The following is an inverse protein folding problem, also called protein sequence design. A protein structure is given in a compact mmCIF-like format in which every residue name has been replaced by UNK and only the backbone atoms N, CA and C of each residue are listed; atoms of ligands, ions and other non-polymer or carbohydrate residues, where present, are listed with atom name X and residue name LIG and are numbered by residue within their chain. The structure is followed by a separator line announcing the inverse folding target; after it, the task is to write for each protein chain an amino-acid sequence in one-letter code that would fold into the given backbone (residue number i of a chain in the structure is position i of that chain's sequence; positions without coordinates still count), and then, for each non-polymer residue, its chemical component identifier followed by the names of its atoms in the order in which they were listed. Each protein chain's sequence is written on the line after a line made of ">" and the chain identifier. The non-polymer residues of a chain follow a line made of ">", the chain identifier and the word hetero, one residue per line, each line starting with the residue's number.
data_IF_624337507879
#
_entry.id   IF_624337507879
#
_cell.length_a   1.000
_cell.length_b   1.000
_cell.length_c   1.000
_cell.angle_alpha   90.00
_cell.angle_beta   90.00
_cell.angle_gamma   90.00
#
_symmetry.space_group_name_H-M   'P 1'
#
loop_
_entity.id
_entity.type
_entity.pdbx_description
1 polymer ?
#
# COMPACT_ATOMS: atom_id res chain seq x y z
N UNK A 1 -10.76 -29.83 -29.75
CA UNK A 1 -10.65 -28.51 -30.61
C UNK A 1 -11.86 -28.10 -31.01
N UNK A 2 -12.09 -26.94 -30.62
CA UNK A 2 -13.33 -26.00 -30.89
C UNK A 2 -12.80 -24.65 -31.56
N UNK A 3 -12.57 -24.51 -32.34
CA UNK A 3 -12.28 -23.38 -33.34
C UNK A 3 -13.51 -22.85 -34.06
N UNK A 4 -14.19 -21.43 -33.40
CA UNK A 4 -14.97 -20.33 -34.32
C UNK A 4 -14.70 -19.50 -34.96
N UNK A 5 -14.82 -19.58 -35.85
CA UNK A 5 -14.73 -18.20 -36.81
C UNK A 5 -16.40 -17.54 -37.26
N UNK A 6 -16.16 -16.09 -37.37
CA UNK A 6 -17.28 -15.96 -37.74
C UNK A 6 -17.37 -14.73 -38.94
N UNK A 7 -18.21 -15.49 -39.14
CA UNK A 7 -18.20 -14.29 -40.42
C UNK A 7 -18.51 -12.74 -40.59
N UNK A 8 -18.72 -11.66 -41.60
CA UNK A 8 -19.16 -10.58 -41.20
C UNK A 8 -19.97 -10.75 -42.62
N UNK A 9 -21.04 -10.03 -42.23
CA UNK A 9 -22.33 -9.37 -43.19
C UNK A 9 -22.01 -7.68 -43.56
N UNK A 10 -22.27 -7.61 -44.25
CA UNK A 10 -22.24 -5.85 -45.07
C UNK A 10 -24.39 -6.02 -44.87
N UNK A 11 -24.06 -3.97 -44.84
CA UNK A 11 -25.68 -3.29 -45.00
C UNK A 11 -25.12 -2.13 -45.27
N UNK A 12 -26.29 -1.53 -45.84
CA UNK A 12 -25.93 -0.33 -47.43
C UNK A 12 -25.77 1.39 -47.08
N UNK A 13 -25.02 1.34 -47.94
CA UNK A 13 -25.02 3.03 -47.99
C UNK A 13 -26.32 4.03 -48.69
N UNK A 14 -26.78 5.01 -48.17
CA UNK A 14 -27.25 5.85 -48.57
C UNK A 14 -27.05 7.13 -48.22
N UNK A 15 -26.18 8.05 -49.30
CA UNK A 15 -26.11 9.70 -49.99
C UNK A 15 -26.38 10.53 -48.84
N UNK A 16 -24.43 11.24 -49.32
CA UNK A 16 -24.67 12.53 -49.62
C UNK A 16 -25.32 14.20 -49.07
N UNK A 17 -24.87 15.09 -48.34
CA UNK A 17 -24.87 16.25 -48.56
C UNK A 17 -23.68 16.78 -48.27
N UNK A 18 -23.46 17.56 -49.10
CA UNK A 18 -21.98 18.44 -48.78
C UNK A 18 -22.41 19.75 -48.23
N UNK A 19 -21.83 20.41 -47.13
CA UNK A 19 -21.86 21.29 -46.46
C UNK A 19 -20.76 22.43 -46.26
N UNK A 20 -20.20 23.12 -46.42
CA UNK A 20 -19.11 23.74 -46.53
C UNK A 20 -18.19 24.17 -44.99
N UNK A 21 -16.91 23.90 -44.95
CA UNK A 21 -16.08 24.68 -43.46
C UNK A 21 -16.02 26.13 -43.58
N UNK A 22 -16.77 26.34 -42.27
CA UNK A 22 -15.73 28.06 -41.65
C UNK A 22 -14.57 27.63 -41.05
N UNK A 23 -13.44 28.40 -41.73
CA UNK A 23 -12.42 28.27 -40.89
C UNK A 23 -12.33 28.92 -40.07
N UNK A 24 -11.23 28.58 -38.45
CA UNK A 24 -10.86 29.51 -37.43
C UNK A 24 -11.49 29.13 -36.37
N UNK A 25 -11.33 27.90 -35.29
CA UNK A 25 -11.32 28.20 -33.75
C UNK A 25 -10.18 28.25 -33.41
N UNK A 26 -9.64 29.24 -32.56
CA UNK A 26 -8.58 29.56 -32.36
C UNK A 26 -7.77 27.91 -30.90
N UNK A 27 -6.86 27.85 -31.35
CA UNK A 27 -6.22 26.89 -30.28
C UNK A 27 -6.06 27.63 -28.46
N UNK A 28 -6.82 27.66 -28.45
CA UNK A 28 -6.41 27.94 -26.75
C UNK A 28 -5.17 26.89 -26.30
N UNK A 29 -4.58 27.00 -26.36
CA UNK A 29 -3.55 25.80 -25.62
C UNK A 29 -3.90 26.20 -24.09
N UNK A 30 -4.75 26.06 -23.06
CA UNK A 30 -4.23 25.52 -21.96
C UNK A 30 -3.15 24.53 -21.75
N UNK A 31 -2.13 25.57 -21.48
CA UNK A 31 -1.18 24.86 -20.68
C UNK A 31 -1.41 24.40 -19.13
N UNK A 32 -1.54 23.26 -19.60
CA UNK A 32 -1.76 22.31 -18.42
C UNK A 32 -0.08 21.96 -17.65
N UNK A 33 0.21 23.22 -16.99
CA UNK A 33 1.31 23.12 -16.17
C UNK A 33 1.13 22.21 -15.13
N UNK A 34 1.57 20.66 -15.46
CA UNK A 34 1.71 20.01 -14.34
C UNK A 34 2.56 20.82 -12.94
N UNK A 35 1.22 20.78 -11.81
CA UNK A 35 2.25 20.49 -10.87
C UNK A 35 2.38 19.75 -10.50
N UNK A 36 3.95 20.21 -10.51
CA UNK A 36 4.86 18.75 -9.48
C UNK A 36 5.29 19.41 -8.40
N UNK A 37 4.52 18.98 -6.90
CA UNK A 37 4.35 19.11 -5.50
C UNK A 37 5.83 18.62 -5.33
N UNK A 38 7.16 19.39 -6.19
CA UNK A 38 8.10 18.92 -5.28
C UNK A 38 8.11 19.92 -3.79
N UNK A 39 7.68 19.16 -2.52
CA UNK A 39 7.61 20.25 -1.60
C UNK A 39 9.05 20.41 -0.76
N UNK A 40 9.77 21.48 -1.55
CA UNK A 40 10.80 21.87 -0.89
C UNK A 40 10.56 22.82 0.81
N UNK A 41 9.50 22.29 1.53
CA UNK A 41 9.81 22.94 2.73
C UNK A 41 10.72 22.55 3.49
N UNK A 42 11.68 24.17 4.48
CA UNK A 42 12.62 23.42 5.72
C UNK A 42 11.77 23.11 6.96
N UNK A 43 11.04 22.52 6.75
CA UNK A 43 10.18 21.14 8.08
C UNK A 43 11.01 20.13 8.40
N UNK A 44 11.48 20.23 10.04
CA UNK A 44 11.96 19.06 9.85
C UNK A 44 11.95 17.51 9.70
N UNK A 45 12.34 16.81 8.50
CA UNK A 45 11.40 15.86 8.37
C UNK A 45 11.67 14.63 9.10
N UNK A 46 10.67 13.83 9.40
CA UNK A 46 10.17 13.15 10.07
C UNK A 46 10.99 11.47 10.21
N UNK A 47 11.67 10.97 10.58
CA UNK A 47 12.80 9.88 10.61
C UNK A 47 11.95 8.52 10.83
N UNK A 48 12.41 7.20 10.25
CA UNK A 48 11.87 6.08 10.26
C UNK A 48 12.79 5.52 11.51
N UNK A 49 12.29 4.09 12.00
CA UNK A 49 13.18 3.39 12.78
C UNK A 49 14.65 3.16 12.24
N UNK A 50 14.26 3.16 11.12
CA UNK A 50 15.53 2.45 10.70
C UNK A 50 16.94 3.80 9.60
N UNK A 51 15.94 4.97 9.91
CA UNK A 51 17.11 5.98 9.46
C UNK A 51 18.50 5.72 9.73
N UNK A 52 19.40 6.02 11.30
CA UNK A 52 20.52 5.52 11.47
C UNK A 52 21.65 4.40 10.58
N UNK A 53 20.73 3.69 10.56
CA UNK A 53 21.03 2.28 9.88
C UNK A 53 21.13 3.10 8.30
N UNK A 54 20.38 3.85 7.32
CA UNK A 54 20.34 3.93 6.26
C UNK A 54 21.44 5.16 5.95
N UNK A 55 21.62 5.73 7.17
CA UNK A 55 22.50 6.81 7.18
C UNK A 55 24.18 6.08 7.29
N UNK A 56 24.06 5.07 8.41
CA UNK A 56 25.54 4.35 8.29
C UNK A 56 25.95 3.75 7.32
N UNK A 57 24.96 3.16 6.31
CA UNK A 57 25.40 2.26 5.23
C UNK A 57 25.20 3.01 4.21
N UNK A 58 25.72 4.38 4.14
CA UNK A 58 25.50 5.56 2.83
C UNK A 58 24.40 5.56 1.81
N UNK A 59 22.89 5.80 2.99
CA UNK A 59 22.01 5.70 2.21
C UNK A 59 21.69 7.09 1.52
N UNK A 60 21.50 7.27 0.16
CA UNK A 60 20.94 8.76 -0.08
C UNK A 60 19.93 8.95 0.62
N UNK A 61 19.59 9.97 0.93
CA UNK A 61 18.62 10.32 1.66
C UNK A 61 17.56 11.78 1.58
N UNK A 62 16.31 11.50 0.89
CA UNK A 62 15.63 12.58 0.27
C UNK A 62 14.15 12.90 1.30
N UNK A 63 13.81 13.89 0.87
CA UNK A 63 11.90 13.80 1.29
C UNK A 63 10.95 13.33 0.73
N UNK A 64 10.85 12.35 1.44
CA UNK A 64 9.49 11.82 0.82
C UNK A 64 8.07 11.31 1.32
N UNK A 65 6.68 11.89 1.76
CA UNK A 65 5.54 11.53 2.35
C UNK A 65 6.42 12.49 3.93
N UNK A 66 7.05 13.58 4.16
CA UNK A 66 6.94 14.41 4.88
C UNK A 66 8.50 13.35 6.66
N UNK A 67 8.83 12.53 5.62
CA UNK A 67 10.06 11.66 5.96
C UNK A 67 11.28 12.15 5.21
N UNK A 68 12.10 11.42 5.75
CA UNK A 68 13.50 11.51 4.95
C UNK A 68 14.17 10.03 5.09
N UNK A 69 13.54 9.38 3.67
CA UNK A 69 13.61 8.47 3.34
C UNK A 69 14.80 8.16 2.18
N UNK A 70 15.74 6.61 2.44
CA UNK A 70 16.77 5.98 1.45
C UNK A 70 15.66 5.93 -0.10
N UNK A 71 16.77 6.53 -1.26
CA UNK A 71 16.34 6.49 -2.66
C UNK A 71 17.49 5.90 -2.97
N UNK A 72 18.59 5.79 -2.67
CA UNK A 72 19.69 4.68 -3.14
C UNK A 72 20.91 4.46 -2.25
N UNK A 73 21.33 3.47 -2.32
CA UNK A 73 22.52 2.95 -1.17
C UNK A 73 23.62 3.07 -2.57
N UNK A 74 24.71 2.78 -2.11
CA UNK A 74 26.05 3.27 -3.23
C UNK A 74 26.01 3.67 -4.69
N UNK A 75 26.74 3.39 -5.51
CA UNK A 75 26.89 3.85 -6.44
C UNK A 75 25.96 3.38 -7.83
N UNK A 76 25.17 2.43 -7.38
CA UNK A 76 23.62 1.50 -8.31
C UNK A 76 22.78 2.84 -8.54
N UNK A 77 22.26 2.70 -10.15
CA UNK A 77 21.45 3.45 -10.39
C UNK A 77 20.42 2.73 -9.65
N UNK A 78 19.06 3.31 -9.65
CA UNK A 78 17.58 3.25 -9.63
C UNK A 78 17.30 2.06 -10.26
N UNK A 79 17.56 2.35 -11.77
CA UNK A 79 17.42 1.07 -12.40
C UNK A 79 18.00 -0.23 -12.24
N UNK A 80 19.33 -0.52 -11.73
CA UNK A 80 19.99 -1.77 -11.18
C UNK A 80 19.33 -1.83 -10.11
N UNK A 81 19.00 -0.95 -9.26
CA UNK A 81 18.21 -1.41 -7.76
C UNK A 81 16.84 -2.42 -8.62
N UNK A 82 16.12 -1.98 -8.98
CA UNK A 82 15.13 -2.80 -9.46
C UNK A 82 15.65 -3.62 -10.47
N UNK A 83 16.22 -3.90 -11.34
CA UNK A 83 16.64 -4.99 -11.72
C UNK A 83 16.93 -5.91 -10.60
N UNK A 84 17.80 -5.70 -9.89
CA UNK A 84 18.43 -6.73 -8.59
C UNK A 84 17.24 -6.89 -7.78
N UNK A 85 16.18 -6.80 -7.52
CA UNK A 85 14.95 -6.87 -6.81
C UNK A 85 14.25 -7.87 -7.52
N UNK A 86 14.35 -7.68 -8.91
CA UNK A 86 13.88 -8.77 -9.85
C UNK A 86 14.08 -10.03 -9.98
N UNK A 87 15.88 -9.99 -9.55
CA UNK A 87 16.42 -11.16 -10.31
C UNK A 87 16.51 -11.91 -8.57
N UNK A 88 17.02 -11.00 -7.58
CA UNK A 88 17.09 -11.32 -6.21
C UNK A 88 16.45 -11.05 -5.23
N UNK A 89 16.47 -10.54 -4.14
CA UNK A 89 15.85 -9.73 -3.32
C UNK A 89 15.95 -8.87 -2.75
N UNK A 90 15.42 -7.73 -2.31
CA UNK A 90 15.52 -6.37 -1.80
C UNK A 90 14.44 -6.06 -0.62
N UNK A 91 15.49 -5.76 0.52
CA UNK A 91 14.57 -4.90 1.70
C UNK A 91 14.05 -3.34 1.56
N UNK A 92 13.03 -3.01 1.51
CA UNK A 92 12.59 -2.07 1.25
C UNK A 92 12.03 -1.20 3.22
N UNK A 93 12.14 -0.34 3.13
CA UNK A 93 11.81 0.55 4.40
C UNK A 93 10.70 1.66 4.14
N UNK A 94 9.25 0.30 4.44
CA UNK A 94 8.42 1.26 4.33
C UNK A 94 7.65 1.88 5.48
N UNK A 95 8.57 1.84 7.06
CA UNK A 95 7.56 2.40 7.86
C UNK A 95 7.05 3.85 7.47
N UNK A 96 7.51 4.27 6.87
CA UNK A 96 6.53 5.75 6.62
C UNK A 96 4.85 5.57 6.55
N UNK A 97 4.21 4.35 6.22
CA UNK A 97 3.23 3.66 5.73
C UNK A 97 2.45 4.18 7.01
N UNK A 98 1.30 4.43 7.28
CA UNK A 98 0.51 4.48 8.67
C UNK A 98 -0.27 2.89 8.55
N UNK A 99 0.22 2.96 10.20
CA UNK A 99 -0.27 1.65 10.60
C UNK A 99 -1.57 1.56 12.09
N UNK A 100 -2.84 1.23 11.39
CA UNK A 100 -3.60 1.59 12.53
C UNK A 100 -4.44 -0.11 12.89
N UNK A 101 -4.92 0.06 14.20
CA UNK A 101 -5.55 -0.46 14.96
C UNK A 101 -6.99 -0.25 15.13
N UNK A 102 -8.02 -1.53 14.57
CA UNK A 102 -9.63 -1.37 14.96
C UNK A 102 -9.95 -2.37 15.48
N UNK A 103 -10.05 -2.21 16.90
CA UNK A 103 -10.52 -3.40 17.75
C UNK A 103 -12.16 -3.35 18.19
N UNK A 104 -13.05 -3.94 18.53
CA UNK A 104 -14.15 -3.96 19.04
C UNK A 104 -15.33 -4.82 18.18
N UNK A 105 -16.42 -5.20 18.59
CA UNK A 105 -17.70 -5.96 18.24
C UNK A 105 -18.14 -5.74 16.91
N UNK A 106 -17.55 -4.13 16.78
CA UNK A 106 -18.09 -3.56 15.55
C UNK A 106 -16.98 -3.06 14.44
N UNK A 107 -16.07 -3.18 15.16
CA UNK A 107 -14.92 -2.80 13.88
C UNK A 107 -14.78 -3.26 11.94
N UNK A 108 -15.79 -4.30 12.54
CA UNK A 108 -15.62 -5.05 10.97
C UNK A 108 -16.95 -4.16 10.15
N UNK A 109 -18.15 -4.14 10.82
CA UNK A 109 -18.79 -3.14 10.42
C UNK A 109 -18.82 -1.77 9.90
N UNK A 110 -17.86 -1.12 11.22
CA UNK A 110 -17.51 -0.07 10.67
C UNK A 110 -16.09 0.21 9.82
N UNK A 111 -15.27 -0.99 9.28
CA UNK A 111 -14.49 -0.92 8.42
C UNK A 111 -15.24 -1.03 7.10
N UNK A 112 -16.63 -2.00 7.24
CA UNK A 112 -17.10 -1.96 5.99
C UNK A 112 -18.15 -0.79 5.45
N UNK A 113 -18.20 -0.18 6.44
CA UNK A 113 -19.14 1.49 6.04
C UNK A 113 -17.80 2.52 5.59
N UNK A 114 -16.86 2.39 5.88
CA UNK A 114 -15.77 2.83 4.68
C UNK A 114 -15.10 2.59 3.72
N UNK A 115 -15.54 1.18 3.11
CA UNK A 115 -14.35 0.52 2.25
C UNK A 115 -15.49 -0.49 1.40
N UNK A 116 -15.04 -1.03 0.12
CA UNK A 116 -16.04 -1.21 -0.90
C UNK A 116 -15.79 -2.85 -0.27
N UNK A 117 -15.57 -3.16 0.69
CA UNK A 117 -15.10 -4.75 0.96
C UNK A 117 -15.81 -5.16 2.08
N UNK A 118 -16.00 -6.62 2.25
CA UNK A 118 -16.78 -7.64 3.15
C UNK A 118 -15.48 -7.49 4.32
N UNK A 119 -15.69 -7.32 5.49
CA UNK A 119 -14.64 -7.86 6.38
C UNK A 119 -15.09 -8.74 7.07
N UNK A 120 -16.41 -9.21 7.47
CA UNK A 120 -17.24 -10.12 8.71
C UNK A 120 -17.01 -11.04 8.58
N UNK A 121 -16.80 -11.71 6.94
CA UNK A 121 -16.54 -13.09 6.10
C UNK A 121 -15.57 -12.94 6.04
N UNK A 122 -14.39 -12.11 6.15
CA UNK A 122 -12.72 -12.56 6.25
C UNK A 122 -12.29 -13.46 6.76
N UNK A 123 -11.22 -14.15 6.72
CA UNK A 123 -10.36 -15.28 7.78
C UNK A 123 -9.78 -14.80 8.60
N UNK A 124 -9.67 -15.13 9.54
CA UNK A 124 -8.50 -14.96 10.73
C UNK A 124 -7.40 -14.70 9.66
N UNK A 125 -6.26 -14.18 10.07
CA UNK A 125 -5.09 -13.55 9.86
C UNK A 125 -5.15 -13.80 7.55
N UNK A 126 -6.33 -12.82 7.38
CA UNK A 126 -6.36 -12.86 5.69
C UNK A 126 -6.02 -11.78 5.90
N UNK A 127 -5.76 -10.99 4.82
CA UNK A 127 -5.38 -9.83 4.26
C UNK A 127 -6.00 -9.18 2.95
N UNK A 128 -6.73 -8.23 2.70
CA UNK A 128 -7.15 -7.91 1.52
C UNK A 128 -6.87 -6.47 0.78
N UNK A 129 -6.39 -6.22 -0.17
CA UNK A 129 -6.53 -4.33 -0.61
C UNK A 129 -7.87 -4.26 -0.86
N UNK A 130 -8.01 -2.73 -0.85
CA UNK A 130 -9.21 -2.19 -0.78
C UNK A 130 -8.86 -1.09 -0.53
N UNK A 131 -9.82 0.06 -0.50
CA UNK A 131 -9.67 1.27 -0.30
C UNK A 131 -10.86 2.14 0.58
N UNK A 132 -10.44 3.44 1.10
CA UNK A 132 -11.33 4.19 1.91
C UNK A 132 -11.95 4.62 1.10
N UNK A 133 -13.53 5.31 1.09
CA UNK A 133 -14.60 6.04 0.06
C UNK A 133 -14.95 7.19 0.81
N UNK A 134 -15.21 8.10 0.56
CA UNK A 134 -15.80 9.37 0.73
C UNK A 134 -17.12 9.16 1.25
N UNK A 135 -17.99 9.33 2.04
CA UNK A 135 -19.43 8.92 2.45
C UNK A 135 -20.45 9.70 1.22
N UNK A 136 -21.25 8.85 0.72
CA UNK A 136 -22.08 9.64 -0.38
C UNK A 136 -21.47 9.95 -2.10
N UNK A 137 -19.99 10.26 -1.59
CA UNK A 137 -19.98 10.45 -3.11
C UNK A 137 -18.82 8.86 -4.11
N UNK A 138 -18.85 8.55 -2.83
CA UNK A 138 -17.80 6.85 -3.09
C UNK A 138 -16.61 7.28 -3.85
N UNK A 139 -16.12 8.14 -3.77
CA UNK A 139 -14.67 8.55 -4.07
C UNK A 139 -13.58 8.24 -3.59
N UNK A 140 -12.80 8.08 -3.55
CA UNK A 140 -11.68 7.27 -3.20
C UNK A 140 -10.47 8.38 -1.88
N UNK A 141 -11.09 8.07 -0.58
CA UNK A 141 -9.93 8.56 -0.10
C UNK A 141 -8.61 8.23 0.11
N UNK A 142 -8.20 7.18 0.22
CA UNK A 142 -7.01 6.69 0.51
C UNK A 142 -7.12 4.88 -0.41
N UNK A 143 -6.19 4.40 -0.87
CA UNK A 143 -5.69 2.88 -0.52
C UNK A 143 -5.12 1.96 0.76
N UNK A 144 -5.22 0.78 1.03
CA UNK A 144 -5.10 0.57 2.27
C UNK A 144 -5.12 -1.20 1.92
N UNK A 145 -4.11 -1.42 3.11
CA UNK A 145 -4.65 -3.02 3.35
C UNK A 145 -4.83 -3.36 4.69
N UNK A 146 -5.86 -4.52 4.55
CA UNK A 146 -6.58 -4.36 5.78
C UNK A 146 -6.32 -5.93 6.09
N UNK A 147 -5.49 -5.91 7.68
CA UNK A 147 -5.66 -7.71 7.82
C UNK A 147 -6.80 -8.47 9.17
N UNK A 148 -7.20 -9.00 9.09
CA UNK A 148 -7.88 -9.40 10.34
C UNK A 148 -6.82 -10.16 11.29
N UNK A 149 -6.65 -9.69 12.47
CA UNK A 149 -6.06 -10.02 12.87
C UNK A 149 -6.70 -11.03 14.28
N UNK A 150 -7.69 -11.23 14.54
CA UNK A 150 -8.57 -11.76 15.11
C UNK A 150 -9.99 -11.92 14.99
N UNK A 151 -11.07 -12.28 16.19
CA UNK A 151 -12.32 -12.23 15.88
C UNK A 151 -12.87 -10.65 15.64
N UNK A 152 -12.64 -10.10 16.88
CA UNK A 152 -12.43 -8.00 16.48
C UNK A 152 -11.44 -7.64 16.36
N UNK A 153 -10.20 -7.77 15.53
CA UNK A 153 -9.34 -7.25 15.29
C UNK A 153 -8.66 -6.65 13.92
N UNK A 154 -8.55 -5.55 13.43
CA UNK A 154 -8.05 -5.30 12.31
C UNK A 154 -6.85 -4.35 11.91
N UNK A 155 -5.93 -5.39 11.69
CA UNK A 155 -4.47 -4.22 11.41
C UNK A 155 -4.59 -3.17 9.91
N UNK A 156 -4.63 -2.28 10.02
CA UNK A 156 -4.96 -1.66 8.50
C UNK A 156 -3.68 -0.47 7.82
N UNK A 157 -3.08 -0.86 6.83
CA UNK A 157 -2.18 0.18 6.92
C UNK A 157 -2.26 0.87 5.26
N UNK A 158 -2.06 2.60 5.57
CA UNK A 158 -2.35 3.47 4.69
C UNK A 158 -1.35 3.72 4.11
N UNK A 159 -1.71 4.98 2.89
CA UNK A 159 -0.17 5.91 2.64
C UNK A 159 0.34 6.90 3.33
N UNK A 160 1.51 7.01 3.40
CA UNK A 160 2.43 7.91 4.22
C UNK A 160 2.05 9.28 4.08
N UNK A 161 2.12 9.58 2.51
CA UNK A 161 1.22 10.77 2.45
C UNK A 161 0.18 11.29 2.80
N UNK A 162 -0.62 10.50 3.18
CA UNK A 162 -2.20 10.59 3.52
C UNK A 162 -2.13 11.11 5.04
N UNK A 163 -1.61 11.00 5.95
CA UNK A 163 -1.27 10.80 7.73
C UNK A 163 -2.24 11.73 7.71
N UNK A 164 -2.31 13.10 7.82
CA UNK A 164 -3.15 13.85 8.25
C UNK A 164 -4.63 13.78 7.78
N UNK A 165 -4.82 13.60 6.23
CA UNK A 165 -5.68 13.54 6.12
C UNK A 165 -6.60 12.51 6.38
N UNK A 166 -6.08 11.18 6.38
CA UNK A 166 -6.56 10.05 6.71
C UNK A 166 -7.04 9.90 8.52
N UNK A 167 -6.04 10.32 9.09
CA UNK A 167 -6.18 10.33 10.83
C UNK A 167 -7.62 11.40 11.12
N UNK A 168 -7.76 12.43 10.41
CA UNK A 168 -9.26 13.35 10.54
C UNK A 168 -10.31 12.52 9.72
N UNK A 169 -10.48 11.89 9.00
CA UNK A 169 -11.18 10.85 8.44
C UNK A 169 -11.82 9.95 9.19
N UNK A 170 -10.89 9.14 9.47
CA UNK A 170 -11.06 7.85 10.35
C UNK A 170 -11.96 8.72 11.66
N UNK A 171 -11.52 9.71 12.46
CA UNK A 171 -11.49 10.30 13.56
C UNK A 171 -13.17 10.77 13.43
N UNK A 172 -13.72 11.75 12.73
CA UNK A 172 -15.09 11.58 12.36
C UNK A 172 -15.58 10.84 11.47
N UNK A 173 -15.59 9.79 11.21
CA UNK A 173 -16.69 8.68 10.81
C UNK A 173 -16.47 7.66 11.91
N UNK A 174 -15.61 7.37 12.90
CA UNK A 174 -15.71 7.07 14.00
C UNK A 174 -16.59 7.66 14.98
N UNK A 175 -16.40 8.66 15.11
CA UNK A 175 -17.23 9.92 16.28
C UNK A 175 -18.80 9.80 15.54
N UNK A 176 -19.25 9.87 14.20
CA UNK A 176 -20.59 9.63 13.53
C UNK A 176 -20.81 7.82 13.88
N UNK A 177 -19.78 6.90 13.80
CA UNK A 177 -20.77 5.63 14.15
C UNK A 177 -21.29 5.06 15.32
N UNK A 178 -20.79 5.61 16.19
CA UNK A 178 -21.70 5.06 17.57
C UNK A 178 -21.64 3.81 17.85
N UNK A 179 -20.99 2.66 17.37
CA UNK A 179 -20.94 1.26 17.91
C UNK A 179 -19.60 1.38 18.07
N UNK A 180 -19.45 -0.03 19.05
CA UNK A 180 -18.37 -0.44 20.03
C UNK A 180 -16.98 -0.67 19.14
N UNK A 181 -16.14 0.27 18.78
CA UNK A 181 -14.89 0.09 18.13
C UNK A 181 -14.31 1.26 18.47
N UNK A 182 -12.78 0.88 18.75
CA UNK A 182 -11.56 1.36 19.03
C UNK A 182 -10.69 1.58 18.01
N UNK A 183 -9.90 3.04 17.60
CA UNK A 183 -9.20 2.91 16.90
C UNK A 183 -7.90 2.90 17.25
N UNK A 184 -6.47 3.05 17.49
CA UNK A 184 -5.68 3.58 17.69
C UNK A 184 -4.27 3.73 16.14
N UNK A 185 -3.61 4.52 16.63
CA UNK A 185 -2.49 4.56 15.42
C UNK A 185 -1.06 4.32 16.17
N UNK A 186 -0.13 2.71 15.30
CA UNK A 186 1.02 2.04 15.83
C UNK A 186 2.15 3.07 15.32
N UNK A 187 2.72 4.13 16.14
CA UNK A 187 3.50 5.39 16.77
C UNK A 187 4.90 4.47 16.44
N UNK A 188 5.46 4.83 16.18
CA UNK A 188 7.03 4.53 15.96
C UNK A 188 7.18 2.90 15.85
N UNK A 189 6.61 2.48 14.72
CA UNK A 189 6.58 0.65 15.10
C UNK A 189 7.38 0.76 13.15
N UNK A 190 8.43 -0.55 13.37
CA UNK A 190 9.05 -0.27 11.75
C UNK A 190 8.43 -1.06 10.74
N UNK A 191 8.11 -0.72 9.44
CA UNK A 191 7.39 -1.66 8.44
C UNK A 191 8.82 -1.73 7.35
N UNK A 192 8.78 -3.29 7.55
CA UNK A 192 9.62 -3.30 5.85
C UNK A 192 9.13 -4.35 5.19
N UNK A 193 9.71 -4.25 3.21
CA UNK A 193 9.18 -5.18 2.67
C UNK A 193 10.11 -5.93 2.15
N UNK A 194 10.37 -7.35 1.85
CA UNK A 194 11.07 -8.01 1.88
C UNK A 194 10.35 -8.51 0.22
N UNK A 195 11.07 -8.11 -0.99
CA UNK A 195 10.53 -7.96 -2.30
C UNK A 195 11.57 -8.63 -3.07
N UNK A 196 10.93 -10.18 -3.84
CA UNK A 196 12.16 -10.74 -5.28
C UNK A 196 11.96 -12.31 -4.69
N UNK A 197 11.96 -12.79 -5.99
CA UNK A 197 12.05 -14.14 -6.08
C UNK A 197 12.97 -14.98 -4.46
N UNK A 198 14.05 -14.77 -4.31
CA UNK A 198 14.57 -14.95 -3.02
C UNK A 198 14.10 -14.92 -1.59
N UNK A 199 12.79 -13.94 -1.49
CA UNK A 199 12.66 -13.58 0.00
C UNK A 199 12.60 -14.51 0.75
N UNK A 200 11.23 -15.53 -0.19
CA UNK A 200 10.99 -16.42 1.29
C UNK A 200 12.21 -17.18 1.67
N UNK A 201 13.19 -17.46 0.92
CA UNK A 201 14.48 -18.10 1.17
C UNK A 201 15.25 -17.28 2.36
N UNK A 202 15.76 -16.04 1.97
CA UNK A 202 16.32 -15.03 3.04
C UNK A 202 15.37 -15.08 4.56
N UNK A 203 13.90 -14.55 4.11
CA UNK A 203 13.40 -14.94 5.29
C UNK A 203 13.44 -15.87 6.52
N UNK A 204 13.35 -17.29 5.87
CA UNK A 204 13.85 -18.49 6.47
C UNK A 204 14.72 -18.70 7.09
N UNK A 205 15.92 -18.14 6.69
CA UNK A 205 17.15 -18.46 7.80
C UNK A 205 17.30 -17.76 9.03
N UNK A 206 16.31 -16.16 9.20
CA UNK A 206 15.84 -16.33 10.24
C UNK A 206 14.84 -16.02 11.05
N UNK A 207 13.76 -17.08 10.20
CA UNK A 207 13.18 -17.73 11.44
C UNK A 207 13.21 -18.30 12.73
N UNK A 208 12.95 -17.73 13.55
CA UNK A 208 13.05 -18.45 15.16
C UNK A 208 11.88 -19.87 15.18
N UNK A 209 10.18 -19.23 14.64
CA UNK A 209 9.46 -19.91 14.88
C UNK A 209 9.75 -21.33 13.80
N UNK A 210 8.13 -21.55 13.89
CA UNK A 210 8.28 -23.21 13.00
C UNK A 210 6.98 -22.75 11.83
N UNK A 211 7.38 -22.05 11.19
CA UNK A 211 6.79 -21.78 10.23
C UNK A 211 6.78 -21.84 8.61
N UNK A 212 6.18 -22.63 8.13
CA UNK A 212 6.16 -23.04 6.77
C UNK A 212 5.68 -21.87 5.92
N UNK A 213 6.77 -21.27 5.45
CA UNK A 213 6.31 -20.03 4.62
C UNK A 213 5.69 -20.11 3.14
N UNK A 214 5.80 -22.10 3.19
CA UNK A 214 5.17 -23.04 1.78
C UNK A 214 4.12 -22.22 2.14
N UNK A 215 3.21 -22.44 2.83
CA UNK A 215 2.23 -22.44 3.24
C UNK A 215 1.51 -21.07 3.54
N UNK A 216 2.22 -20.14 3.62
CA UNK A 216 1.95 -18.47 3.71
C UNK A 216 1.39 -18.28 2.27
N UNK A 217 0.24 -18.31 1.55
CA UNK A 217 -0.39 -18.21 0.26
C UNK A 217 -0.50 -16.63 0.48
N UNK A 218 -0.48 -16.18 -1.01
CA UNK A 218 -0.92 -14.42 -0.96
C UNK A 218 -2.26 -13.61 -0.18
N UNK A 219 -2.26 -12.76 0.49
CA UNK A 219 -3.25 -12.61 1.34
C UNK A 219 -3.55 -13.24 2.33
N UNK A 220 -2.45 -13.66 2.76
CA UNK A 220 -2.23 -14.60 4.37
C UNK A 220 -1.10 -14.34 5.01
N UNK A 221 -1.24 -13.90 6.23
CA UNK A 221 -0.50 -13.36 7.52
C UNK A 221 0.12 -14.59 8.44
N UNK A 222 1.23 -14.30 9.15
CA UNK A 222 1.07 -15.20 10.55
C UNK A 222 1.93 -14.50 11.36
N UNK A 223 1.68 -14.80 12.70
CA UNK A 223 2.87 -14.37 13.54
C UNK A 223 4.09 -14.90 14.06
N UNK A 224 4.89 -14.27 13.49
CA UNK A 224 6.42 -15.33 14.24
C UNK A 224 7.25 -14.59 15.05
N UNK A 225 8.66 -15.26 15.38
CA UNK A 225 9.44 -14.52 16.12
C UNK A 225 10.92 -15.11 15.26
N UNK A 226 11.63 -13.56 14.96
CA UNK A 226 12.91 -13.81 14.37
C UNK A 226 13.88 -13.99 15.28
N UNK A 227 14.80 -14.82 14.61
CA UNK A 227 16.40 -15.11 15.49
C UNK A 227 17.35 -13.70 15.22
N UNK A 228 17.84 -12.71 15.80
CA UNK A 228 18.57 -11.84 15.65
C UNK A 228 20.22 -12.16 15.41
N UNK A 229 20.80 -11.55 14.74
CA UNK A 229 22.57 -11.38 14.51
C UNK A 229 23.31 -11.85 16.52
N UNK A 230 22.66 -11.47 17.71
CA UNK A 230 23.10 -12.01 18.34
C UNK A 230 22.87 -13.06 19.12
N UNK A 231 21.67 -13.91 18.11
CA UNK A 231 21.19 -14.97 18.94
C UNK A 231 20.26 -15.08 19.51
N UNK A 232 19.58 -13.82 20.20
CA UNK A 232 18.71 -13.62 20.61
C UNK A 232 17.32 -13.58 19.79
N UNK A 233 16.05 -13.85 20.02
CA UNK A 233 14.93 -13.43 19.45
C UNK A 233 13.93 -12.48 19.76
N UNK A 234 13.57 -11.91 18.63
CA UNK A 234 12.49 -10.06 18.38
C UNK A 234 11.36 -10.83 19.68
N UNK A 235 10.38 -10.03 19.84
CA UNK A 235 9.13 -10.21 19.80
C UNK A 235 8.27 -10.82 18.59
N UNK A 236 6.97 -11.14 18.81
CA UNK A 236 6.23 -11.53 18.14
C UNK A 236 5.96 -10.42 16.36
N UNK A 237 6.44 -10.73 15.13
CA UNK A 237 6.07 -10.05 14.17
C UNK A 237 5.23 -10.48 13.28
N UNK A 238 4.38 -9.48 12.63
CA UNK A 238 3.15 -9.69 11.84
C UNK A 238 3.75 -10.27 10.31
N UNK A 239 4.04 -11.40 9.82
CA UNK A 239 4.33 -11.58 8.33
C UNK A 239 3.04 -11.44 7.75
N UNK A 240 3.18 -10.66 6.77
CA UNK A 240 2.38 -11.11 5.51
C UNK A 240 2.43 -11.17 4.45
N UNK A 241 1.63 -11.84 3.00
CA UNK A 241 2.09 -12.26 2.18
C UNK A 241 1.46 -10.87 1.00
N UNK A 242 1.45 -10.20 1.15
CA UNK A 242 1.17 -8.72 -0.03
C UNK A 242 0.86 -9.03 -1.49
N UNK A 243 1.04 -8.45 -2.44
CA UNK A 243 0.99 -9.03 -3.77
C UNK A 243 2.35 -8.57 -4.50
N UNK A 244 2.82 -9.24 -5.08
CA UNK A 244 4.03 -9.35 -5.78
C UNK A 244 4.32 -8.31 -7.17
#
# INVERSE_FOLDING_TARGET
>A
MKSLSLAARAGPRILSSAVTRPTSFGALRLSQQSIRCASGGSSDLKKTPLYDFHVANGGKLVPFAGYSLPVQYSNLSLAQSHHFTREHASLFDVSHMVQHIFKGKDAAAFLEKLTPSDWTNQGVMQSKLTTFLWPGTGGIVDDSVVTRLGEDTYYVVTNGACLDKDTKYLDEELGKFGGDVQWSRLDNSGLVALQGPQSAEILSEVLASDVDLSKLYFGNAVWAELKLADGSKTHPVLISRGPS
#
